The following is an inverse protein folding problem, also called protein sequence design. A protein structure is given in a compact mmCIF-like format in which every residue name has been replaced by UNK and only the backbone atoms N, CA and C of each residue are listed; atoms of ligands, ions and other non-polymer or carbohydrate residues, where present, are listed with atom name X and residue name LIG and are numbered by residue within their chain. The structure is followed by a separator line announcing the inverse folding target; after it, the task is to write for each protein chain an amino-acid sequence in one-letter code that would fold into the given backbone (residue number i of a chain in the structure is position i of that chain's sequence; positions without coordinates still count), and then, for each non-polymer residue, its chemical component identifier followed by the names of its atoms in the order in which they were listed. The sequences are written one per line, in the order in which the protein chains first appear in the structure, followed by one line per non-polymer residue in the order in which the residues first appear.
data_IF_334533998547
#
_entry.id   IF_334533998547
#
_cell.length_a   1.000
_cell.length_b   1.000
_cell.length_c   1.000
_cell.angle_alpha   90.00
_cell.angle_beta   90.00
_cell.angle_gamma   90.00
#
_symmetry.space_group_name_H-M   'P 1'
#
loop_
_entity.id
_entity.type
_entity.pdbx_description
1 polymer ?
#
# COMPACT_ATOMS: atom_id res chain seq x y z
N UNK A 1 -9.79 12.76 -3.88
CA UNK A 1 -9.03 13.16 -2.70
C UNK A 1 -7.36 12.74 -3.07
N UNK A 2 -6.99 11.93 -3.66
CA UNK A 2 -5.32 11.94 -4.06
C UNK A 2 -5.21 13.31 -4.72
N UNK A 3 -5.52 13.91 -5.59
CA UNK A 3 -5.25 15.18 -6.26
C UNK A 3 -5.20 16.23 -4.84
N UNK A 4 -6.00 16.36 -3.82
CA UNK A 4 -6.10 17.01 -2.83
C UNK A 4 -5.25 17.50 -1.82
N UNK A 5 -4.82 16.24 -1.88
CA UNK A 5 -3.71 15.50 -0.58
C UNK A 5 -2.64 15.90 -1.43
N UNK A 6 -2.63 16.01 -2.78
CA UNK A 6 -0.92 16.24 -3.30
C UNK A 6 -1.24 17.85 -3.16
N UNK A 7 -2.32 18.55 -3.68
CA UNK A 7 -2.36 20.15 -3.90
C UNK A 7 -2.32 20.35 -2.24
N UNK A 8 -2.39 19.89 -1.19
CA UNK A 8 -1.58 20.16 0.06
C UNK A 8 -0.81 20.13 0.48
N UNK A 9 -0.01 18.69 -0.11
CA UNK A 9 1.58 18.70 -0.14
C UNK A 9 2.52 19.80 -0.84
N UNK A 10 1.49 20.05 -1.81
CA UNK A 10 2.94 21.25 -2.41
C UNK A 10 2.79 22.34 -2.25
N UNK A 11 1.70 22.98 -1.24
CA UNK A 11 1.82 23.97 -0.45
C UNK A 11 3.04 24.21 0.50
N UNK A 12 3.38 23.05 1.07
CA UNK A 12 4.20 22.80 1.87
C UNK A 12 5.52 22.33 1.88
N UNK A 13 5.30 21.69 1.00
CA UNK A 13 6.85 20.70 0.30
C UNK A 13 6.88 19.18 1.37
N UNK A 14 7.39 18.54 0.78
CA UNK A 14 7.81 17.36 2.35
C UNK A 14 8.78 17.67 2.97
N UNK A 15 8.44 16.92 4.14
CA UNK A 15 9.57 16.61 5.22
C UNK A 15 10.06 16.11 4.88
N UNK A 16 11.64 15.94 6.22
CA UNK A 16 12.69 15.52 6.31
C UNK A 16 13.08 14.31 7.43
N UNK A 17 13.50 13.16 7.45
CA UNK A 17 13.97 12.51 8.32
C UNK A 17 14.54 13.27 9.92
N UNK A 18 14.68 14.32 9.39
CA UNK A 18 15.42 15.34 10.99
C UNK A 18 14.71 16.05 11.29
N UNK A 19 13.37 16.44 10.55
CA UNK A 19 11.99 17.52 11.27
C UNK A 19 12.56 18.90 11.07
N UNK A 20 13.60 19.07 10.66
CA UNK A 20 14.33 19.95 10.77
C UNK A 20 13.92 21.07 9.00
N UNK A 21 13.70 22.04 9.28
CA UNK A 21 13.61 22.92 7.98
C UNK A 21 14.62 22.64 6.62
N UNK A 22 13.73 21.91 5.60
CA UNK A 22 14.15 21.64 4.38
C UNK A 22 14.69 22.45 3.37
N UNK A 23 14.42 24.01 3.71
CA UNK A 23 14.60 24.82 2.59
C UNK A 23 15.84 25.56 2.13
N UNK A 24 16.71 24.88 2.86
CA UNK A 24 18.68 25.06 3.20
C UNK A 24 18.60 24.49 1.82
N UNK A 25 18.40 23.40 1.77
CA UNK A 25 19.17 21.77 0.57
C UNK A 25 17.98 21.58 0.21
N UNK A 26 17.36 21.71 -1.30
CA UNK A 26 16.61 21.24 -2.26
C UNK A 26 17.00 20.63 -3.51
N UNK A 27 16.92 19.69 -3.29
CA UNK A 27 16.76 18.83 -5.17
C UNK A 27 15.79 18.84 -5.66
N UNK A 28 15.85 19.01 -7.18
CA UNK A 28 14.88 19.16 -7.98
C UNK A 28 14.00 17.59 -7.78
N UNK A 29 13.04 17.14 -8.44
CA UNK A 29 12.48 16.03 -8.18
C UNK A 29 13.18 14.94 -9.71
N UNK A 30 13.32 15.66 -10.65
CA UNK A 30 14.09 14.83 -11.87
C UNK A 30 15.55 15.58 -11.74
N UNK A 31 16.52 14.92 -12.00
CA UNK A 31 16.39 13.43 -12.31
C UNK A 31 16.04 12.41 -10.66
N UNK A 32 16.39 13.10 -9.86
CA UNK A 32 16.86 12.54 -8.68
C UNK A 32 15.68 11.41 -7.89
N UNK A 33 14.36 11.84 -7.88
CA UNK A 33 13.75 11.45 -7.33
C UNK A 33 12.90 9.97 -7.80
N UNK A 34 12.66 10.83 -9.49
CA UNK A 34 12.22 9.83 -10.72
C UNK A 34 13.24 8.45 -9.98
N UNK A 35 14.57 8.17 -10.17
CA UNK A 35 15.37 7.21 -10.42
C UNK A 35 15.24 6.70 -9.28
N UNK A 36 14.98 7.42 -8.15
CA UNK A 36 14.79 6.67 -6.81
C UNK A 36 13.52 6.16 -6.13
N UNK A 37 12.52 6.47 -7.11
CA UNK A 37 11.09 6.16 -6.88
C UNK A 37 11.08 5.01 -8.25
N UNK A 38 11.64 4.81 -9.10
CA UNK A 38 11.71 3.94 -10.43
C UNK A 38 12.10 2.76 -9.40
N UNK A 39 13.63 2.30 -8.83
CA UNK A 39 13.82 1.45 -7.94
C UNK A 39 13.12 0.52 -7.30
N UNK A 40 12.71 1.22 -6.46
CA UNK A 40 11.18 0.74 -5.57
C UNK A 40 10.03 0.63 -6.24
N UNK A 41 9.65 1.14 -7.03
CA UNK A 41 8.63 0.37 -8.12
C UNK A 41 9.37 -1.07 -8.50
N UNK A 42 10.22 -1.41 -8.84
CA UNK A 42 10.51 -2.73 -9.72
C UNK A 42 10.74 -3.42 -8.29
N UNK A 43 11.09 -3.09 -7.28
CA UNK A 43 11.22 -4.28 -6.16
C UNK A 43 9.71 -4.45 -5.91
N UNK A 44 8.61 -3.30 -5.71
CA UNK A 44 7.33 -4.00 -5.12
C UNK A 44 6.94 -4.53 -6.40
N UNK A 45 7.22 -4.70 -8.02
CA UNK A 45 6.44 -5.31 -9.01
C UNK A 45 7.13 -6.89 -8.74
N UNK A 46 8.39 -7.03 -8.38
CA UNK A 46 9.07 -8.48 -7.43
C UNK A 46 8.33 -8.65 -6.78
N UNK A 47 8.37 -8.27 -5.46
CA UNK A 47 7.47 -8.79 -4.41
C UNK A 47 6.33 -9.40 -5.23
N UNK A 48 5.26 -8.25 -5.36
CA UNK A 48 4.26 -8.43 -6.36
C UNK A 48 3.93 -9.72 -6.80
N UNK A 49 4.62 -10.11 -7.99
CA UNK A 49 4.78 -11.33 -8.64
C UNK A 49 4.92 -12.06 -8.23
N UNK A 50 5.97 -12.58 -6.92
CA UNK A 50 6.36 -13.57 -6.12
C UNK A 50 4.74 -14.33 -5.79
N UNK A 51 3.90 -13.31 -5.03
CA UNK A 51 2.85 -13.52 -4.39
C UNK A 51 1.59 -13.88 -5.95
N UNK A 52 1.46 -13.09 -6.96
CA UNK A 52 0.53 -13.53 -8.03
C UNK A 52 0.71 -14.78 -8.74
N UNK A 53 2.30 -15.32 -9.29
CA UNK A 53 2.71 -16.13 -9.55
C UNK A 53 3.18 -17.49 -8.96
N UNK A 54 3.81 -16.97 -7.70
CA UNK A 54 4.11 -18.75 -7.13
C UNK A 54 3.03 -18.97 -5.85
N UNK A 55 2.32 -17.90 -5.18
CA UNK A 55 1.30 -18.44 -3.89
C UNK A 55 0.14 -17.03 -4.19
N UNK A 56 -0.95 -17.13 -4.97
CA UNK A 56 -1.75 -16.09 -5.29
C UNK A 56 -2.95 -16.52 -4.17
N UNK A 57 -2.54 -17.03 -3.28
CA UNK A 57 -4.49 -17.47 -2.28
C UNK A 57 -3.80 -17.43 -1.09
N UNK A 58 -2.17 -17.09 -0.67
CA UNK A 58 -1.96 -17.27 0.74
C UNK A 58 -2.18 -15.99 1.22
N UNK A 59 -2.70 -15.24 0.78
CA UNK A 59 -3.05 -13.80 1.99
C UNK A 59 -4.68 -13.65 1.68
N UNK A 60 -5.69 -14.51 0.83
CA UNK A 60 -6.70 -14.96 0.69
C UNK A 60 -7.46 -16.05 1.55
N UNK A 61 -8.78 -15.66 2.37
CA UNK A 61 -9.24 -16.98 2.78
C UNK A 61 -10.33 -18.09 2.07
N UNK A 62 -10.23 -19.57 2.28
CA UNK A 62 -10.79 -20.31 1.52
C UNK A 62 -12.11 -20.23 1.24
N UNK A 63 -12.35 -19.72 2.62
CA UNK A 63 -14.23 -19.69 2.54
C UNK A 63 -14.98 -18.62 1.19
N UNK A 64 -13.81 -17.88 0.90
CA UNK A 64 -14.28 -16.95 -0.15
C UNK A 64 -14.56 -17.79 -2.00
N UNK A 65 -13.58 -18.63 -1.85
CA UNK A 65 -14.21 -20.04 -3.26
C UNK A 65 -15.57 -20.47 -2.89
N UNK A 66 -16.54 -20.39 -1.51
CA UNK A 66 -17.67 -21.06 -1.49
C UNK A 66 -18.59 -19.82 -2.18
N UNK A 67 -19.62 -19.82 -2.79
CA UNK A 67 -20.74 -18.88 -2.69
C UNK A 67 -21.40 -18.55 -1.53
N UNK A 68 -21.43 -17.19 -1.28
CA UNK A 68 -22.11 -16.78 -0.15
C UNK A 68 -23.61 -17.37 -0.25
N UNK A 69 -23.82 -17.85 1.11
CA UNK A 69 -25.36 -17.90 1.53
C UNK A 69 -26.03 -16.80 2.67
N UNK A 70 -26.84 -16.08 2.51
CA UNK A 70 -27.39 -15.36 3.74
C UNK A 70 -27.99 -15.91 4.75
N UNK A 71 -28.42 -17.36 4.77
CA UNK A 71 -29.10 -18.12 5.84
C UNK A 71 -27.84 -18.96 6.13
N UNK A 72 -26.22 -19.17 6.03
CA UNK A 72 -25.55 -19.91 6.68
C UNK A 72 -24.68 -19.08 6.68
N UNK A 73 -23.86 -18.91 8.08
CA UNK A 73 -22.25 -18.15 8.40
C UNK A 73 -21.63 -19.53 8.25
N UNK A 74 -20.40 -19.27 7.67
CA UNK A 74 -19.05 -20.18 7.43
C UNK A 74 -18.72 -20.06 9.05
N UNK A 75 -18.38 -21.40 9.56
CA UNK A 75 -17.47 -21.37 10.86
C UNK A 75 -16.34 -20.81 11.58
N UNK A 76 -15.28 -20.76 10.47
CA UNK A 76 -14.43 -20.19 10.31
C UNK A 76 -14.31 -18.37 9.58
N UNK A 77 -15.71 -17.59 9.90
CA UNK A 77 -15.80 -16.16 9.54
C UNK A 77 -14.53 -15.55 10.05
N UNK A 78 -14.00 -14.93 9.26
CA UNK A 78 -12.46 -14.05 9.66
C UNK A 78 -12.61 -12.74 8.65
N UNK A 79 -12.34 -11.71 9.18
CA UNK A 79 -11.80 -10.54 8.22
C UNK A 79 -10.80 -11.25 7.28
N UNK A 80 -10.85 -10.05 6.45
CA UNK A 80 -8.93 -10.37 5.92
C UNK A 80 -8.11 -9.46 6.61
N UNK A 81 -6.84 -10.27 6.28
CA UNK A 81 -5.90 -10.01 7.16
C UNK A 81 -5.38 -8.55 7.95
N UNK A 82 -5.83 -7.79 6.74
CA UNK A 82 -5.35 -5.96 6.72
C UNK A 82 -6.37 -5.38 8.04
N UNK A 83 -7.62 -6.17 7.58
CA UNK A 83 -9.04 -5.38 8.75
C UNK A 83 -9.05 -6.31 9.72
N UNK A 84 -8.06 -6.74 10.19
CA UNK A 84 -7.97 -8.10 11.47
C UNK A 84 -8.42 -7.58 12.83
N UNK A 85 -8.00 -6.15 13.28
CA UNK A 85 -8.29 -5.11 14.30
C UNK A 85 -9.64 -4.90 14.21
N UNK A 86 -10.34 -4.22 12.89
CA UNK A 86 -11.48 -3.97 13.18
C UNK A 86 -12.72 -4.63 13.81
N UNK A 87 -12.57 -6.18 13.73
CA UNK A 87 -13.25 -7.21 14.34
C UNK A 87 -13.23 -7.71 15.52
N UNK A 88 -12.96 -7.37 16.48
CA UNK A 88 -12.79 -7.19 18.11
C UNK A 88 -13.85 -6.50 19.02
#
# INVERSE_FOLDING_TARGET
MIVMHLMALHLNGSSNPLGITGNIDRLPMHPYFIFKDLITVFVFILIFSLFVFFSPNTLGHSDNYIPGNPMVTPASIVPEWYAYKDAT
#
